data_IF_803937850989
#
_entry.id   IF_803937850989
#
_cell.length_a   1.000
_cell.length_b   1.000
_cell.length_c   1.000
_cell.angle_alpha   90.00
_cell.angle_beta   90.00
_cell.angle_gamma   90.00
#
_symmetry.space_group_name_H-M   'P 1'
#
loop_
_entity.id
_entity.type
_entity.pdbx_description
1 polymer ?
#
# COMPACT_ATOMS: atom_id res chain seq x y z
N UNK A 1 -0.57 -4.62 24.99
CA UNK A 1 -1.16 -4.54 23.58
C UNK A 1 -1.68 -5.63 22.80
N UNK A 2 -2.97 -5.93 22.69
CA UNK A 2 -3.64 -6.84 21.53
C UNK A 2 -3.21 -6.26 20.27
N UNK A 3 -2.80 -7.22 19.39
CA UNK A 3 -2.61 -6.92 17.90
C UNK A 3 -4.14 -6.25 17.49
N UNK A 4 -4.42 -5.38 16.91
CA UNK A 4 -5.60 -5.34 16.12
C UNK A 4 -5.96 -6.43 15.31
N UNK A 5 -6.95 -7.28 16.09
CA UNK A 5 -7.49 -8.65 15.07
C UNK A 5 -8.19 -7.90 14.07
N UNK A 6 -7.87 -9.06 12.73
CA UNK A 6 -8.65 -8.45 11.54
C UNK A 6 -10.12 -8.18 11.67
N UNK A 7 -10.26 -7.54 11.40
CA UNK A 7 -11.82 -6.57 11.52
C UNK A 7 -11.59 -6.29 9.60
N UNK A 8 -12.56 -7.28 9.17
CA UNK A 8 -13.04 -7.14 7.20
C UNK A 8 -13.91 -5.43 7.56
N UNK A 9 -14.49 -5.46 8.66
CA UNK A 9 -14.71 -3.57 8.27
C UNK A 9 -13.94 -2.71 8.67
N UNK A 10 -12.82 -2.86 9.14
CA UNK A 10 -11.60 -2.11 9.51
C UNK A 10 -11.21 -2.49 7.72
N UNK A 11 -11.80 -1.96 6.77
CA UNK A 11 -10.83 -1.14 5.67
C UNK A 11 -9.57 -0.84 6.29
N UNK A 12 -8.03 -1.49 6.25
CA UNK A 12 -6.89 -1.03 7.23
C UNK A 12 -6.75 0.04 6.81
N UNK A 13 -5.74 0.95 7.40
CA UNK A 13 -5.49 2.42 7.52
C UNK A 13 -4.75 2.47 6.04
N UNK A 14 -4.24 1.55 5.50
CA UNK A 14 -4.13 1.37 3.89
C UNK A 14 -5.03 0.80 2.91
N UNK A 15 -4.86 1.18 2.02
CA UNK A 15 -5.73 0.31 0.82
C UNK A 15 -4.78 -0.67 0.61
N UNK A 16 -6.02 -1.70 -0.25
CA UNK A 16 -5.53 -3.10 -1.18
C UNK A 16 -3.80 -3.15 -1.36
N UNK A 17 -3.04 -4.02 -1.54
CA UNK A 17 -1.64 -4.04 -1.89
C UNK A 17 -1.77 -4.18 -3.90
N UNK A 18 -1.29 -2.85 -3.87
CA UNK A 18 -0.74 -2.90 -5.95
C UNK A 18 0.70 -3.62 -5.73
N UNK A 19 0.15 -5.05 -7.02
CA UNK A 19 1.53 -5.37 -7.15
C UNK A 19 2.47 -4.80 -8.01
N UNK A 20 3.40 -4.51 -7.56
CA UNK A 20 5.05 -4.16 -8.42
C UNK A 20 5.90 -5.18 -8.36
N UNK A 21 6.18 -4.77 -9.31
CA UNK A 21 7.86 -5.77 -9.28
C UNK A 21 9.00 -5.88 -8.19
N UNK A 22 9.23 -6.87 -8.07
CA UNK A 22 10.51 -6.93 -6.63
C UNK A 22 11.76 -6.07 -7.35
N UNK A 23 12.59 -5.95 -8.68
CA UNK A 23 12.75 -5.41 -9.50
C UNK A 23 13.04 -3.39 -9.33
N UNK A 24 11.73 -3.02 -9.22
CA UNK A 24 11.08 -1.68 -9.48
C UNK A 24 12.09 -1.01 -8.35
N UNK A 25 12.04 0.12 -7.92
CA UNK A 25 12.68 1.06 -7.12
C UNK A 25 11.79 0.84 -5.88
N UNK A 26 12.65 1.18 -4.27
CA UNK A 26 12.08 0.75 -3.62
C UNK A 26 10.88 1.90 -3.05
N UNK A 27 10.91 2.68 -3.68
CA UNK A 27 9.60 3.98 -3.49
C UNK A 27 8.72 3.39 -3.89
N UNK A 28 8.65 2.77 -4.89
CA UNK A 28 7.49 2.18 -5.76
C UNK A 28 6.82 0.78 -5.18
N UNK A 29 7.99 0.17 -4.94
CA UNK A 29 7.64 -1.34 -3.62
C UNK A 29 6.45 -0.32 -2.30
N UNK A 30 7.53 0.64 -1.80
CA UNK A 30 6.52 0.96 -0.81
C UNK A 30 5.15 1.66 -0.66
N UNK A 31 5.45 2.14 -1.73
CA UNK A 31 3.73 3.13 -2.78
C UNK A 31 2.55 1.96 -2.70
N UNK A 32 2.71 0.82 -3.29
CA UNK A 32 2.39 -0.87 -3.46
C UNK A 32 1.73 -1.10 -2.28
N UNK A 33 2.57 -1.36 -1.20
CA UNK A 33 2.32 -1.63 -0.17
C UNK A 33 1.55 -0.98 1.01
N UNK A 34 1.67 0.65 0.38
CA UNK A 34 0.50 1.60 1.25
C UNK A 34 -0.61 1.33 0.38
N UNK A 35 -0.97 0.58 -0.55
CA UNK A 35 -2.24 0.66 -1.19
C UNK A 35 -2.29 2.22 -2.77
N UNK A 36 -0.93 2.26 -2.66
CA UNK A 36 -1.13 3.81 -4.00
C UNK A 36 -0.70 2.97 -5.03
N UNK A 37 -0.55 3.30 -5.78
CA UNK A 37 -0.02 3.08 -7.69
C UNK A 37 1.07 3.99 -7.73
N UNK A 38 2.34 3.16 -7.71
CA UNK A 38 3.73 4.13 -8.15
C UNK A 38 3.63 4.88 -9.31
N UNK A 39 2.89 4.92 -10.53
CA UNK A 39 2.43 5.60 -10.96
C UNK A 39 1.85 7.77 -11.05
N UNK A 40 1.55 7.47 -9.77
CA UNK A 40 0.99 8.79 -8.96
C UNK A 40 1.70 9.57 -9.06
N UNK A 41 1.80 10.77 -9.60
CA UNK A 41 2.16 12.42 -9.74
C UNK A 41 1.34 13.62 -8.99
N UNK A 42 1.92 14.21 -8.30
CA UNK A 42 1.64 15.34 -7.64
C UNK A 42 1.86 16.33 -8.37
N UNK A 43 0.57 16.91 -8.78
CA UNK A 43 -0.37 18.25 -9.91
C UNK A 43 -0.74 17.49 -11.21
N UNK A 44 -0.83 16.16 -11.32
CA UNK A 44 -1.56 15.98 -12.61
C UNK A 44 -3.31 16.16 -12.43
#
# INVERSE_FOLDING_TARGET
MEPAGDDPSRDGIFGPVVAVPEDAPLLDQVMGFSGRRPDWRPGD
#
